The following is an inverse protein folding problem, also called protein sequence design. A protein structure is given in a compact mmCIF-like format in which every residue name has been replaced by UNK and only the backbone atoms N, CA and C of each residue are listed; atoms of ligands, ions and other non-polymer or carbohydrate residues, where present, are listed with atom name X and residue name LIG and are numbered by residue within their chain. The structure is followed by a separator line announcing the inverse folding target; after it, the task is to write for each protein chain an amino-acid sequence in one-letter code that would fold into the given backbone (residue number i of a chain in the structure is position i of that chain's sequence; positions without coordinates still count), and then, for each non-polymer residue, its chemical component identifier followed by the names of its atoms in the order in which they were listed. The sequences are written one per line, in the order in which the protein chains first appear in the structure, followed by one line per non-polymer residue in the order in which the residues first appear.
data_IF_041050263172
#
_entry.id   IF_041050263172
#
_cell.length_a   1.000
_cell.length_b   1.000
_cell.length_c   1.000
_cell.angle_alpha   90.00
_cell.angle_beta   90.00
_cell.angle_gamma   90.00
#
_symmetry.space_group_name_H-M   'P 1'
#
loop_
_entity.id
_entity.type
_entity.pdbx_description
1 polymer ?
#
# COMPACT_ATOMS: atom_id res chain seq x y z
N UNK A 1 -17.59 -6.69 -5.45
CA UNK A 1 -15.97 -6.76 -5.00
C UNK A 1 -15.27 -6.79 -3.44
N UNK A 2 -14.96 -7.31 -3.30
CA UNK A 2 -14.86 -8.18 -2.14
C UNK A 2 -15.10 -7.22 -0.63
N UNK A 3 -15.30 -7.24 0.40
CA UNK A 3 -15.18 -6.78 1.78
C UNK A 3 -13.55 -6.10 1.78
N UNK A 4 -12.53 -6.88 1.46
CA UNK A 4 -11.60 -6.27 1.81
C UNK A 4 -10.93 -5.19 0.86
N UNK A 5 -11.54 -5.86 -0.06
CA UNK A 5 -11.18 -4.84 -1.56
C UNK A 5 -11.91 -3.13 -1.23
N UNK A 6 -12.85 -3.25 -0.58
CA UNK A 6 -13.68 -2.07 -0.66
C UNK A 6 -13.00 -1.51 0.44
N UNK A 7 -12.37 -1.47 1.82
CA UNK A 7 -11.69 -1.57 2.68
C UNK A 7 -10.05 -0.72 2.44
N UNK A 8 -9.80 -1.28 1.07
CA UNK A 8 -8.40 -0.80 0.94
C UNK A 8 -8.95 0.47 -0.17
N UNK A 9 -9.85 0.87 -0.95
CA UNK A 9 -10.31 1.38 -1.72
C UNK A 9 -11.08 2.83 -0.51
N UNK A 10 -11.44 2.29 0.36
CA UNK A 10 -12.21 3.48 1.30
C UNK A 10 -10.55 4.01 1.55
N UNK A 11 -9.67 3.27 2.09
CA UNK A 11 -8.51 3.85 2.56
C UNK A 11 -7.42 4.92 1.52
N UNK A 12 -7.67 4.48 0.39
CA UNK A 12 -7.03 5.40 -0.22
C UNK A 12 -7.90 7.19 -0.57
N UNK A 13 -9.24 6.20 -0.58
CA UNK A 13 -10.03 7.56 -0.30
C UNK A 13 -9.51 7.91 0.95
N UNK A 14 -10.12 7.87 2.11
CA UNK A 14 -9.80 8.49 2.98
C UNK A 14 -8.50 9.30 3.09
N UNK A 15 -7.19 8.83 2.63
CA UNK A 15 -5.92 9.56 2.80
C UNK A 15 -5.83 10.51 1.29
N UNK A 16 -6.81 10.63 0.24
CA UNK A 16 -6.95 11.62 -0.72
C UNK A 16 -7.39 12.85 0.07
N UNK A 17 -8.80 12.49 0.66
CA UNK A 17 -9.29 13.88 1.13
C UNK A 17 -8.80 14.34 2.24
N UNK A 18 -7.70 13.79 2.76
CA UNK A 18 -6.68 14.83 3.76
C UNK A 18 -5.37 15.32 3.30
N UNK A 19 -5.19 14.89 2.20
CA UNK A 19 -4.10 15.13 1.34
C UNK A 19 -3.83 16.09 1.22
N UNK A 20 -4.42 17.22 1.21
CA UNK A 20 -4.79 18.88 1.11
C UNK A 20 -3.93 19.73 2.30
N UNK A 21 -4.11 18.56 3.22
CA UNK A 21 -3.52 19.49 4.29
C UNK A 21 -2.19 19.00 4.71
N UNK A 22 -1.86 18.03 3.93
CA UNK A 22 0.06 17.48 4.10
C UNK A 22 0.05 16.84 3.13
N UNK A 23 0.38 17.25 1.61
CA UNK A 23 0.19 15.87 0.77
C UNK A 23 1.61 14.81 1.03
N UNK A 24 3.04 15.45 1.41
CA UNK A 24 3.83 14.90 1.59
C UNK A 24 3.74 13.60 2.56
N UNK A 25 2.96 13.95 3.71
CA UNK A 25 2.72 13.05 4.73
C UNK A 25 1.48 11.65 4.36
N UNK A 26 0.34 12.29 3.72
CA UNK A 26 -0.64 11.33 3.11
C UNK A 26 0.16 9.94 2.27
N UNK A 27 0.94 11.07 1.04
CA UNK A 27 1.91 10.14 0.22
C UNK A 27 2.78 8.79 1.12
N UNK A 28 3.36 9.56 1.95
CA UNK A 28 4.20 8.72 2.74
C UNK A 28 3.15 7.59 3.68
N UNK A 29 2.60 8.07 4.35
CA UNK A 29 0.80 6.83 5.24
C UNK A 29 0.79 6.50 3.96
N UNK A 30 0.08 6.58 3.04
CA UNK A 30 -0.35 5.81 1.96
C UNK A 30 0.77 4.61 1.15
N UNK A 31 1.99 5.00 1.22
CA UNK A 31 2.83 4.08 1.25
C UNK A 31 3.31 3.19 2.11
N UNK A 32 3.26 3.20 3.16
CA UNK A 32 3.98 2.73 4.38
C UNK A 32 2.53 1.43 4.71
N UNK A 33 1.44 1.82 4.16
CA UNK A 33 -0.02 0.78 4.38
C UNK A 33 0.29 -0.03 3.27
N UNK A 34 0.48 0.36 2.27
CA UNK A 34 0.51 -0.65 1.01
C UNK A 34 1.59 -1.21 0.94
N UNK A 35 2.90 -1.02 1.72
CA UNK A 35 3.97 -2.18 1.43
C UNK A 35 3.50 -2.76 2.61
N UNK A 36 2.90 -2.73 3.63
CA UNK A 36 2.47 -3.64 4.67
C UNK A 36 1.50 -4.79 4.02
N UNK A 37 0.48 -4.59 3.05
CA UNK A 37 -0.50 -5.48 2.78
C UNK A 37 0.18 -6.14 1.69
N UNK A 38 -0.70 -7.98 1.73
CA UNK A 38 0.15 -8.39 0.43
C UNK A 38 -1.03 -8.52 -0.64
N UNK A 39 -2.52 -7.84 -0.45
CA UNK A 39 -3.19 -7.22 -1.91
C UNK A 39 -2.29 -7.09 -2.96
N UNK A 40 -2.87 -7.33 -4.12
CA UNK A 40 -2.69 -6.96 -5.53
C UNK A 40 -2.82 -5.03 -5.31
N UNK A 41 -2.72 -4.62 -6.24
CA UNK A 41 -2.48 -2.98 -6.23
C UNK A 41 -3.68 -2.90 -7.26
N UNK A 42 -4.24 -1.59 -7.32
CA UNK A 42 -5.29 -1.18 -7.34
C UNK A 42 -5.45 -1.09 -9.06
N UNK A 43 -6.17 -1.50 -9.90
CA UNK A 43 -6.31 -1.04 -11.27
C UNK A 43 -7.28 0.46 -11.76
N UNK A 44 -6.66 1.17 -12.40
CA UNK A 44 -7.50 2.58 -12.08
C UNK A 44 -9.17 2.11 -12.76
N UNK A 45 -9.08 1.06 -13.32
CA UNK A 45 -10.77 0.49 -13.51
C UNK A 45 -11.77 0.59 -12.31
N UNK A 46 -10.94 -0.13 -11.51
CA UNK A 46 -11.35 -0.14 -10.07
C UNK A 46 -12.05 1.15 -9.65
N UNK A 47 -11.39 1.67 -9.35
CA UNK A 47 -11.29 3.09 -8.82
C UNK A 47 -12.13 4.22 -9.45
N UNK A 48 -12.01 3.22 -10.69
CA UNK A 48 -13.23 4.63 -11.83
C UNK A 48 -14.65 4.04 -11.49
N UNK A 49 -14.93 2.11 -10.93
CA UNK A 49 -16.59 1.91 -11.19
C UNK A 49 -16.72 1.63 -9.61
N UNK A 50 -15.63 1.87 -8.73
CA UNK A 50 -15.66 1.97 -7.06
C UNK A 50 -16.36 4.10 -7.06
N UNK A 51 -16.37 4.48 -7.84
CA UNK A 51 -16.50 5.83 -7.61
C UNK A 51 -17.21 6.74 -8.69
N UNK A 52 -17.75 5.65 -9.96
CA UNK A 52 -18.65 6.08 -10.51
C UNK A 52 -20.17 7.40 -10.58
N UNK A 53 -20.70 6.57 -9.35
CA UNK A 53 -21.49 7.56 -8.60
C UNK A 53 -20.95 8.51 -7.48
N UNK A 54 -20.59 9.86 -8.45
CA UNK A 54 -20.32 10.85 -6.94
C UNK A 54 -19.02 11.80 -7.70
N UNK A 55 -18.16 10.59 -8.44
CA UNK A 55 -16.84 11.57 -9.15
C UNK A 55 -16.73 11.73 -10.17
N UNK A 56 -16.33 12.85 -10.94
CA UNK A 56 -16.14 12.95 -12.42
C UNK A 56 -14.44 11.49 -12.50
N UNK A 57 -14.44 11.78 -14.40
CA UNK A 57 -13.06 11.11 -14.46
C UNK A 57 -11.87 11.74 -14.51
N UNK A 58 -12.25 12.76 -14.18
CA UNK A 58 -10.79 13.39 -13.90
C UNK A 58 -10.62 13.62 -12.29
N UNK A 59 -11.29 13.58 -11.52
CA UNK A 59 -11.12 13.46 -9.59
C UNK A 59 -10.89 11.89 -9.67
N UNK A 60 -11.42 11.29 -10.27
CA UNK A 60 -10.70 9.33 -10.25
C UNK A 60 -9.75 9.21 -10.76
N UNK A 61 -9.16 10.05 -11.46
CA UNK A 61 -7.60 10.27 -12.85
C UNK A 61 -6.35 10.52 -11.40
N UNK A 62 -7.47 11.71 -10.87
CA UNK A 62 -6.40 12.02 -9.82
C UNK A 62 -5.81 11.47 -8.50
N UNK A 63 -7.39 10.99 -7.91
CA UNK A 63 -7.01 9.62 -7.25
C UNK A 63 -6.12 8.47 -7.11
N UNK A 64 -6.39 7.98 -8.53
CA UNK A 64 -5.55 6.91 -9.30
C UNK A 64 -4.14 7.31 -9.51
N UNK A 65 -3.49 8.81 -10.03
CA UNK A 65 -2.42 8.90 -9.83
C UNK A 65 -1.94 9.41 -8.36
N UNK A 66 -2.44 9.93 -7.46
CA UNK A 66 -1.84 10.08 -6.36
C UNK A 66 -1.52 8.66 -5.29
N UNK A 67 -3.01 8.09 -5.82
CA UNK A 67 -2.12 6.08 -5.20
C UNK A 67 -1.08 5.72 -5.93
N UNK A 68 -1.07 5.42 -7.06
CA UNK A 68 0.16 5.20 -8.29
C UNK A 68 1.59 5.64 -7.62
N UNK A 69 1.56 7.40 -7.54
CA UNK A 69 2.74 7.44 -6.65
C UNK A 69 3.08 7.35 -6.19
N UNK A 70 2.46 7.14 -4.82
CA UNK A 70 2.49 6.89 -3.65
C UNK A 70 2.67 4.91 -2.99
N UNK A 71 2.18 3.67 -4.05
CA UNK A 71 3.17 2.67 -4.27
C UNK A 71 3.91 2.76 -5.46
N UNK A 72 4.31 3.73 -6.45
CA UNK A 72 5.86 3.63 -7.17
C UNK A 72 5.69 2.57 -8.30
N UNK A 73 4.04 2.10 -8.66
CA UNK A 73 3.75 1.07 -9.71
C UNK A 73 2.91 1.83 -10.74
N UNK A 74 2.60 2.12 -11.80
CA UNK A 74 1.63 2.90 -12.57
C UNK A 74 1.17 1.08 -13.29
N UNK A 75 0.27 0.79 -12.84
CA UNK A 75 -0.65 -0.68 -13.41
C UNK A 75 -2.00 -0.17 -14.15
N UNK A 76 -2.39 -0.50 -15.40
CA UNK A 76 -3.28 -0.50 -16.14
C UNK A 76 -4.39 -1.30 -15.34
N UNK A 77 -3.86 -2.73 -15.29
CA UNK A 77 -4.61 -3.26 -14.88
C UNK A 77 -4.31 -4.08 -13.48
N UNK A 78 -4.92 -4.72 -12.93
CA UNK A 78 -4.99 -5.32 -11.69
C UNK A 78 -3.61 -6.61 -11.85
N UNK A 79 -2.57 -5.87 -11.33
CA UNK A 79 -1.38 -6.94 -11.40
C UNK A 79 -1.02 -7.22 -10.03
N UNK A 80 -0.72 -8.82 -9.92
CA UNK A 80 0.18 -9.09 -8.47
C UNK A 80 0.93 -8.77 -7.85
N UNK A 81 1.62 -8.87 -6.73
CA UNK A 81 2.51 -8.37 -6.54
C UNK A 81 4.08 -8.86 -6.42
N UNK A 82 4.94 -8.35 -6.76
CA UNK A 82 6.68 -9.37 -7.33
C UNK A 82 6.82 -10.06 -5.79
N UNK A 83 7.52 -10.90 -5.98
CA UNK A 83 7.56 -12.05 -5.03
C UNK A 83 8.25 -11.74 -3.82
N UNK A 84 9.25 -10.45 -4.26
CA UNK A 84 9.75 -9.55 -2.81
C UNK A 84 8.67 -9.62 -1.97
N UNK A 85 7.95 -8.96 -2.06
CA UNK A 85 6.66 -7.98 -1.17
C UNK A 85 5.70 -9.03 -0.40
N UNK A 86 5.53 -10.21 -1.16
CA UNK A 86 4.95 -11.59 -0.68
C UNK A 86 5.59 -11.76 0.50
N UNK A 87 6.87 -11.93 0.34
CA UNK A 87 8.28 -12.49 1.25
C UNK A 87 8.16 -11.21 2.55
N UNK A 88 8.30 -10.28 2.12
CA UNK A 88 7.94 -9.21 2.83
C UNK A 88 6.86 -9.06 4.07
N UNK A 89 5.82 -9.43 3.28
CA UNK A 89 4.60 -9.51 4.07
C UNK A 89 4.72 -10.38 5.15
N UNK A 90 4.84 -11.84 4.28
CA UNK A 90 5.13 -12.95 5.09
C UNK A 90 5.93 -13.10 6.38
N UNK A 91 6.98 -12.54 5.76
CA UNK A 91 8.29 -12.31 7.33
C UNK A 91 7.50 -11.80 8.08
N UNK A 92 7.21 -10.16 7.88
CA UNK A 92 6.67 -9.67 9.17
C UNK A 92 5.38 -9.67 9.78
N UNK A 93 4.81 -10.75 9.11
CA UNK A 93 3.71 -11.77 9.51
C UNK A 93 3.92 -12.34 10.84
N UNK A 94 4.59 -13.30 10.40
CA UNK A 94 5.55 -14.49 10.94
C UNK A 94 6.12 -14.06 12.11
N UNK A 95 7.07 -12.89 12.29
CA UNK A 95 7.39 -12.74 13.53
C UNK A 95 6.91 -12.07 14.41
N UNK A 96 5.40 -11.59 13.97
CA UNK A 96 4.45 -10.45 14.70
C UNK A 96 4.09 -11.63 15.49
N UNK A 97 3.53 -13.05 14.49
CA UNK A 97 2.77 -13.85 15.29
C UNK A 97 3.49 -14.20 16.01
N UNK A 98 4.94 -14.75 16.16
CA UNK A 98 6.14 -15.22 17.10
C UNK A 98 6.34 -14.67 18.28
N UNK A 99 6.12 -13.42 18.42
CA UNK A 99 5.89 -12.62 19.66
C UNK A 99 7.11 -11.75 19.26
N UNK A 100 7.71 -11.92 18.05
CA UNK A 100 8.83 -10.81 17.65
C UNK A 100 8.25 -9.58 17.36
N UNK A 101 8.18 -8.40 17.94
CA UNK A 101 7.98 -7.20 17.64
C UNK A 101 8.44 -6.28 16.61
N UNK A 102 7.70 -5.54 15.76
CA UNK A 102 8.53 -4.90 14.52
C UNK A 102 8.96 -4.13 15.21
N UNK A 103 10.42 -2.85 14.88
CA UNK A 103 11.04 -3.56 14.06
C UNK A 103 12.17 -4.47 14.64
N UNK A 104 12.36 -4.67 15.93
CA UNK A 104 13.53 -5.42 16.65
C UNK A 104 13.36 -6.82 16.27
N UNK A 105 12.41 -7.19 16.17
CA UNK A 105 12.53 -8.61 15.54
C UNK A 105 13.04 -9.13 14.58
N UNK A 106 12.83 -7.88 13.35
CA UNK A 106 13.53 -7.98 12.32
C UNK A 106 15.59 -7.97 12.69
N UNK A 107 15.76 -7.11 13.31
CA UNK A 107 16.94 -7.00 13.55
C UNK A 107 17.69 -8.34 14.36
N UNK A 108 16.65 -9.34 15.11
CA UNK A 108 17.18 -10.95 15.80
C UNK A 108 17.43 -11.48 14.26
N UNK A 109 17.35 -11.47 13.35
CA UNK A 109 17.09 -12.48 12.11
C UNK A 109 18.57 -12.39 11.89
N UNK A 110 19.29 -11.78 12.03
CA UNK A 110 21.03 -11.53 11.22
C UNK A 110 21.01 -11.56 9.89
N UNK A 111 20.04 -10.94 9.43
CA UNK A 111 19.92 -10.03 7.92
C UNK A 111 20.87 -9.55 7.61
N UNK A 112 21.09 -8.87 6.65
CA UNK A 112 22.06 -8.12 5.41
C UNK A 112 21.04 -6.97 6.05
N UNK A 113 21.57 -5.73 6.67
CA UNK A 113 21.38 -4.54 6.56
C UNK A 113 19.81 -3.62 5.47
N UNK A 114 20.53 -4.22 4.27
CA UNK A 114 19.71 -3.53 3.25
C UNK A 114 18.06 -4.73 2.88
N UNK A 115 18.14 -6.14 3.36
CA UNK A 115 17.31 -6.89 3.90
C UNK A 115 16.47 -6.54 4.95
N UNK A 116 16.70 -5.78 5.98
CA UNK A 116 16.66 -5.79 7.47
C UNK A 116 15.84 -4.07 6.58
N UNK A 117 16.18 -3.26 6.25
CA UNK A 117 15.71 -1.86 5.76
C UNK A 117 14.64 -1.93 4.99
N UNK A 118 14.78 -3.07 3.78
CA UNK A 118 13.93 -3.30 3.30
C UNK A 118 11.85 -4.14 3.70
N UNK A 119 12.30 -4.69 4.85
CA UNK A 119 11.68 -5.78 6.01
C UNK A 119 10.69 -4.50 6.93
N UNK A 120 11.51 -3.42 7.52
CA UNK A 120 11.18 -1.89 8.26
C UNK A 120 10.20 -1.28 7.43
N UNK A 121 10.03 -1.57 5.83
CA UNK A 121 9.18 -0.69 5.25
C UNK A 121 10.14 0.74 4.95
N UNK A 122 11.34 0.95 4.61
CA UNK A 122 12.55 2.12 4.84
C UNK A 122 13.00 2.12 3.60
N UNK A 123 12.95 1.45 2.89
CA UNK A 123 13.14 1.47 1.30
C UNK A 123 11.69 2.19 -0.02
#
# INVERSE_FOLDING_TARGET
MSLQRQTLLLQVFWIYLIKSKNPQEATAFLRLIWNSVPDSLLSLREIKEAFEEGFSSAETTDIYNFYSKAVGELHPDVVPRKLKHYSRTIIRRRLSQNGHWLPDGIKEIDLPKKLQSYLNLEE
#
